data_IF_029097518201
#
_entry.id   IF_029097518201
#
_cell.length_a   1.000
_cell.length_b   1.000
_cell.length_c   1.000
_cell.angle_alpha   90.00
_cell.angle_beta   90.00
_cell.angle_gamma   90.00
#
_symmetry.space_group_name_H-M   'P 1'
#
loop_
_entity.id
_entity.type
_entity.pdbx_description
1 polymer ?
#
# COMPACT_ATOMS: atom_id res chain seq x y z
N UNK A 1 -0.53 11.75 0.72
CA UNK A 1 -0.85 11.33 1.93
C UNK A 1 -2.02 10.12 2.09
N UNK A 2 -1.70 9.16 2.66
CA UNK A 2 -1.96 7.88 2.45
C UNK A 2 -2.01 7.47 4.26
N UNK A 3 -3.45 6.30 4.93
CA UNK A 3 -2.93 6.38 6.15
C UNK A 3 -2.88 4.38 6.09
N UNK A 4 -1.93 4.01 6.68
CA UNK A 4 -1.69 2.68 6.76
C UNK A 4 -3.07 1.67 7.22
N UNK A 5 -2.95 0.92 6.38
CA UNK A 5 -4.24 -0.05 7.29
C UNK A 5 -4.09 -1.04 8.63
N UNK A 6 -2.52 -1.30 8.45
CA UNK A 6 -2.07 -2.09 9.38
C UNK A 6 -2.08 -1.53 10.39
N UNK A 7 -1.20 -0.61 10.76
CA UNK A 7 -1.02 0.13 11.93
C UNK A 7 -1.25 1.48 11.98
N UNK A 8 -1.99 2.15 10.76
CA UNK A 8 -2.78 3.58 11.02
C UNK A 8 -2.05 4.49 10.98
N UNK A 9 -0.70 4.21 10.65
CA UNK A 9 0.49 5.95 10.52
C UNK A 9 0.04 6.35 9.50
N UNK A 10 0.93 7.20 9.08
CA UNK A 10 0.57 8.11 7.59
C UNK A 10 1.74 7.52 7.41
N UNK A 11 1.14 7.83 6.20
CA UNK A 11 2.04 7.10 4.57
C UNK A 11 2.45 8.30 3.99
N UNK A 12 3.43 8.64 3.68
CA UNK A 12 4.25 9.26 2.32
C UNK A 12 3.85 9.16 0.93
N UNK A 13 3.02 9.59 0.11
CA UNK A 13 2.90 9.02 -1.12
C UNK A 13 2.68 10.14 -1.93
N UNK A 14 3.83 9.94 -3.14
CA UNK A 14 4.56 10.61 -4.03
C UNK A 14 2.67 11.53 -4.99
N UNK A 15 3.14 12.78 -5.75
CA UNK A 15 2.13 13.25 -6.38
C UNK A 15 1.71 12.44 -7.60
N UNK A 16 3.20 11.43 -7.62
CA UNK A 16 3.41 11.04 -9.20
C UNK A 16 2.64 9.47 -9.14
N UNK A 17 2.10 9.26 -7.48
CA UNK A 17 1.87 7.65 -7.56
C UNK A 17 0.88 7.24 -8.24
N UNK A 18 0.70 6.35 -8.68
CA UNK A 18 -0.34 5.72 -9.89
C UNK A 18 -0.95 4.50 -8.84
N UNK A 19 -2.61 4.52 -9.59
CA UNK A 19 -2.91 3.34 -9.13
C UNK A 19 -2.36 1.66 -9.49
N UNK A 20 -2.33 1.15 -8.61
CA UNK A 20 -1.97 -0.07 -8.70
C UNK A 20 -0.19 -0.37 -8.40
N UNK A 21 0.14 0.76 -7.60
CA UNK A 21 1.18 1.18 -7.50
C UNK A 21 1.65 0.25 -6.12
N UNK A 22 2.62 -0.09 -5.81
CA UNK A 22 2.81 -0.47 -4.58
C UNK A 22 3.87 0.05 -3.39
N UNK A 23 3.64 0.40 -2.09
CA UNK A 23 4.40 1.09 -1.29
C UNK A 23 4.82 0.33 -0.07
N UNK A 24 5.66 0.98 0.91
CA UNK A 24 5.92 0.32 2.00
C UNK A 24 5.68 1.40 2.88
N UNK A 25 5.04 0.77 4.06
CA UNK A 25 4.79 1.26 5.19
C UNK A 25 6.47 1.23 5.78
N UNK A 26 6.57 2.16 6.43
CA UNK A 26 7.93 2.82 7.41
C UNK A 26 7.63 2.12 8.79
N UNK A 27 6.34 2.13 9.31
CA UNK A 27 6.01 2.04 10.38
C UNK A 27 5.53 0.65 10.83
N UNK A 28 5.51 -0.01 9.93
CA UNK A 28 5.04 -1.42 10.28
C UNK A 28 5.48 -2.54 9.42
N UNK A 29 5.97 -1.94 7.69
CA UNK A 29 6.50 -2.94 7.39
C UNK A 29 5.81 -3.42 6.11
N UNK A 30 4.81 -3.28 6.73
CA UNK A 30 3.98 -3.51 4.99
C UNK A 30 3.79 -3.39 3.62
N UNK A 31 3.78 -3.82 2.80
CA UNK A 31 3.12 -3.21 1.61
C UNK A 31 2.21 -3.13 1.48
N UNK A 32 2.02 -1.84 0.73
CA UNK A 32 0.49 -1.08 0.55
C UNK A 32 0.40 -0.76 -0.76
N UNK A 33 -1.16 -1.35 -1.47
CA UNK A 33 -1.51 -0.94 -2.58
C UNK A 33 -2.70 -0.01 -2.97
N UNK A 34 -1.87 1.04 -3.91
CA UNK A 34 -2.94 1.82 -3.76
C UNK A 34 -3.89 1.84 -5.11
N UNK A 35 -5.06 2.06 -4.34
CA UNK A 35 -6.75 1.29 -4.84
C UNK A 35 -6.99 2.77 -5.76
N UNK A 36 -6.70 4.13 -4.94
CA UNK A 36 -7.24 4.83 -5.73
C UNK A 36 -6.35 6.22 -5.60
N UNK A 37 -6.25 7.15 -6.34
CA UNK A 37 -5.27 8.57 -5.86
C UNK A 37 -6.11 9.53 -5.96
N UNK A 38 -7.40 9.68 -6.09
CA UNK A 38 -7.85 10.81 -5.99
C UNK A 38 -9.77 10.51 -5.66
N UNK A 39 -9.86 10.08 -4.37
CA UNK A 39 -9.34 10.58 -3.53
C UNK A 39 -7.80 9.15 -3.52
N UNK A 40 -7.38 9.63 -2.75
CA UNK A 40 -5.97 8.69 -2.61
C UNK A 40 -6.44 7.48 -1.51
N UNK A 41 -6.38 6.47 -1.91
CA UNK A 41 -6.93 5.43 -1.05
C UNK A 41 -5.80 4.31 -0.76
N UNK A 42 -5.23 3.54 0.20
CA UNK A 42 -4.38 2.51 0.29
C UNK A 42 -4.80 1.35 0.86
N UNK A 43 -4.46 0.06 0.65
CA UNK A 43 -4.77 -1.19 1.31
C UNK A 43 -3.91 -2.07 1.24
N UNK A 44 -3.98 -3.06 2.28
CA UNK A 44 -2.64 -4.12 2.28
C UNK A 44 -2.51 -4.90 1.03
N UNK A 45 -1.49 -4.72 0.24
CA UNK A 45 -1.09 -5.50 -0.72
C UNK A 45 -1.61 -6.99 -0.58
N UNK A 46 -1.95 -7.56 -1.42
CA UNK A 46 -1.67 -9.09 -1.52
C UNK A 46 -0.53 -10.15 -1.27
N UNK A 47 -0.31 -10.39 -0.90
CA UNK A 47 1.27 -11.44 -0.59
C UNK A 47 1.15 -12.82 -1.12
N UNK A 48 1.73 -12.76 -2.52
CA UNK A 48 2.01 -13.80 -2.79
C UNK A 48 3.27 -14.85 -2.75
N UNK A 49 3.80 -15.11 -2.30
CA UNK A 49 3.97 -15.66 -1.78
C UNK A 49 3.56 -17.29 -1.85
N UNK A 50 2.46 -17.30 -2.48
CA UNK A 50 1.72 -18.13 -2.18
C UNK A 50 1.68 -19.10 -3.02
N UNK A 51 1.79 -19.00 -3.37
CA UNK A 51 2.00 -19.62 -4.31
C UNK A 51 1.51 -20.77 -4.16
N UNK A 52 2.19 -20.73 -4.37
CA UNK A 52 1.94 -21.84 -5.32
C UNK A 52 1.68 -22.64 -5.51
N UNK A 53 1.85 -22.58 -5.60
CA UNK A 53 2.06 -23.47 -5.22
C UNK A 53 1.88 -23.67 -5.95
N UNK A 54 1.69 -24.67 -6.23
CA UNK A 54 1.92 -24.87 -6.53
C UNK A 54 1.66 -25.28 -6.76
#
# INVERSE_FOLDING_TARGET
MGTCPECGALVNVNDDVVEGEILECEECGAELEVISVSPLELELAPEEEEDWGE
#
